data_IF_300700334381
#
_entry.id   IF_300700334381
#
_cell.length_a   1.000
_cell.length_b   1.000
_cell.length_c   1.000
_cell.angle_alpha   90.00
_cell.angle_beta   90.00
_cell.angle_gamma   90.00
#
_symmetry.space_group_name_H-M   'P 1'
#
loop_
_entity.id
_entity.type
_entity.pdbx_description
1 polymer ?
#
# COMPACT_ATOMS: atom_id res chain seq x y z
N UNK A 1 26.02 5.84 8.71
CA UNK A 1 26.33 6.90 7.51
C UNK A 1 25.81 5.94 5.89
N UNK A 2 25.45 4.93 6.40
CA UNK A 2 24.68 4.00 5.27
C UNK A 2 23.06 3.80 5.37
N UNK A 3 22.33 4.74 5.60
CA UNK A 3 21.17 5.13 5.23
C UNK A 3 20.71 5.15 3.30
N UNK A 4 21.95 5.68 2.96
CA UNK A 4 22.26 5.90 1.28
C UNK A 4 21.78 4.14 0.42
N UNK A 5 22.59 3.56 1.37
CA UNK A 5 22.29 1.91 0.50
C UNK A 5 21.19 0.95 -0.07
N UNK A 6 20.49 1.44 1.16
CA UNK A 6 18.76 1.13 1.19
C UNK A 6 17.90 1.46 0.00
N UNK A 7 17.73 3.25 -0.21
CA UNK A 7 17.39 3.35 -1.39
C UNK A 7 17.42 3.25 -2.49
N UNK A 8 18.10 2.22 -2.68
CA UNK A 8 18.24 1.98 -4.32
C UNK A 8 17.99 0.48 -4.66
N UNK A 9 17.47 0.21 -3.91
CA UNK A 9 16.74 -1.36 -3.42
C UNK A 9 15.03 -1.03 -3.23
N UNK A 10 14.97 0.10 -2.74
CA UNK A 10 13.46 0.17 -2.19
C UNK A 10 12.16 0.43 -3.49
N UNK A 11 12.77 0.97 -4.39
CA UNK A 11 12.28 1.64 -6.19
C UNK A 11 11.80 0.46 -6.77
N UNK A 12 12.19 -0.84 -5.98
CA UNK A 12 12.33 -2.12 -6.94
C UNK A 12 10.67 -2.79 -7.10
N UNK A 13 9.75 -2.31 -8.65
CA UNK A 13 8.85 -3.35 -8.55
C UNK A 13 7.41 -3.41 -7.84
N UNK A 14 6.97 -2.40 -8.12
CA UNK A 14 5.55 -2.29 -8.14
C UNK A 14 5.12 -2.56 -9.83
N UNK A 15 4.10 -3.22 -10.73
CA UNK A 15 3.24 -2.95 -11.67
C UNK A 15 2.21 -2.34 -11.76
N UNK A 16 2.73 -0.93 -12.75
CA UNK A 16 1.46 0.42 -12.80
C UNK A 16 0.39 -0.19 -13.36
N UNK A 17 -0.49 0.39 -13.06
CA UNK A 17 -2.20 0.39 -13.31
C UNK A 17 -2.73 1.84 -13.90
N UNK A 18 -3.29 2.71 -14.66
CA UNK A 18 -3.97 3.68 -15.59
C UNK A 18 -5.43 3.55 -15.43
N UNK A 19 -5.99 4.82 -14.90
CA UNK A 19 -7.59 5.28 -14.81
C UNK A 19 -8.51 5.84 -16.37
N UNK A 20 -9.52 5.57 -15.78
CA UNK A 20 -10.58 5.75 -16.84
C UNK A 20 -12.00 5.79 -16.13
N UNK A 21 -12.55 7.34 -16.41
CA UNK A 21 -14.06 7.37 -15.63
C UNK A 21 -14.55 7.09 -16.26
N UNK A 22 -15.12 5.87 -15.21
CA UNK A 22 -16.73 5.21 -15.51
C UNK A 22 -17.98 5.64 -14.93
N UNK A 23 -18.55 5.92 -15.76
CA UNK A 23 -20.40 6.29 -15.65
C UNK A 23 -21.12 5.50 -14.54
N UNK A 24 -21.44 5.72 -13.54
CA UNK A 24 -22.30 5.19 -12.12
C UNK A 24 -23.85 4.89 -13.25
N UNK A 25 -23.73 3.30 -12.63
CA UNK A 25 -25.16 3.11 -12.87
C UNK A 25 -25.32 2.50 -11.75
N UNK A 26 -26.77 2.93 -11.28
CA UNK A 26 -27.52 2.96 -9.96
C UNK A 26 -28.09 1.37 -10.36
N UNK A 27 -28.08 0.44 -9.46
CA UNK A 27 -28.28 -0.72 -8.57
C UNK A 27 -29.48 -0.45 -7.31
N UNK A 28 -30.28 -0.91 -7.66
CA UNK A 28 -31.42 -0.92 -6.50
C UNK A 28 -31.02 -1.06 -4.84
N UNK A 29 -30.62 -0.21 -4.10
CA UNK A 29 -30.56 -0.42 -2.75
C UNK A 29 -31.42 -1.06 -1.66
N UNK A 30 -31.08 -2.50 -1.23
CA UNK A 30 -31.14 -2.88 0.33
C UNK A 30 -29.72 -2.35 0.63
N UNK A 31 -29.83 -1.76 1.96
CA UNK A 31 -28.32 -1.62 2.25
C UNK A 31 -28.28 -3.19 3.21
N UNK A 32 -27.41 -3.97 2.70
CA UNK A 32 -27.37 -4.95 3.43
C UNK A 32 -26.85 -4.95 5.17
N UNK A 33 -26.96 -5.22 5.76
CA UNK A 33 -26.80 -4.97 7.94
C UNK A 33 -25.10 -4.83 7.15
N UNK A 34 -24.96 -3.54 8.28
CA UNK A 34 -23.33 -3.76 8.61
C UNK A 34 -22.53 -4.54 9.11
N UNK A 35 -23.43 -5.61 10.09
CA UNK A 35 -22.41 -6.81 10.54
C UNK A 35 -21.94 -7.70 9.53
N UNK A 36 -23.22 -7.73 8.55
CA UNK A 36 -22.71 -8.91 7.45
C UNK A 36 -21.71 -8.42 7.22
N UNK A 37 -21.00 -7.37 6.47
CA UNK A 37 -19.83 -6.50 5.55
C UNK A 37 -18.84 -6.29 6.38
N UNK A 38 -18.96 -6.60 7.92
CA UNK A 38 -17.95 -6.71 8.77
C UNK A 38 -17.19 -8.29 8.75
N UNK A 39 -18.14 -8.83 9.04
CA UNK A 39 -18.10 -10.31 8.85
C UNK A 39 -17.26 -11.16 7.50
N UNK A 40 -18.01 -10.58 6.68
CA UNK A 40 -17.25 -11.01 4.90
C UNK A 40 -15.84 -10.63 4.94
N UNK A 41 -15.20 -9.21 5.36
CA UNK A 41 -14.11 -8.35 5.29
C UNK A 41 -13.07 -9.27 6.21
N UNK A 42 -13.22 -10.03 7.55
CA UNK A 42 -13.21 -10.49 8.16
C UNK A 42 -12.53 -11.69 7.78
N UNK A 43 -13.78 -12.40 7.46
CA UNK A 43 -13.34 -13.57 6.53
C UNK A 43 -12.41 -13.29 5.11
N UNK A 44 -12.51 -12.40 4.53
CA UNK A 44 -11.24 -12.33 3.61
C UNK A 44 -9.73 -12.14 3.90
N UNK A 45 -9.60 -10.99 5.39
CA UNK A 45 -8.52 -10.74 6.16
C UNK A 45 -7.81 -11.88 5.97
N UNK A 46 -8.65 -13.27 6.92
CA UNK A 46 -8.16 -14.33 7.34
C UNK A 46 -7.98 -15.21 6.10
N UNK A 47 -8.19 -15.18 4.99
CA UNK A 47 -8.34 -15.92 3.63
C UNK A 47 -6.74 -15.59 3.15
N UNK A 48 -6.53 -14.09 2.91
CA UNK A 48 -5.10 -13.66 2.56
C UNK A 48 -4.21 -14.18 3.33
N UNK A 49 -4.40 -13.73 4.47
CA UNK A 49 -3.19 -14.23 5.70
C UNK A 49 -2.95 -15.53 5.79
N UNK A 50 -3.87 -16.18 5.47
CA UNK A 50 -3.50 -17.96 5.95
C UNK A 50 -2.83 -18.12 4.46
N UNK A 51 -2.70 -17.62 3.38
CA UNK A 51 -2.69 -17.76 1.59
C UNK A 51 -3.03 -18.98 1.29
N UNK A 52 -4.50 -18.78 1.63
CA UNK A 52 -5.11 -20.17 1.33
C UNK A 52 -6.36 -19.83 0.56
N UNK A 53 -6.19 -20.15 -1.23
CA UNK A 53 -6.98 -19.65 -2.15
C UNK A 53 -8.24 -20.69 -2.26
N UNK A 54 -8.41 -21.98 -1.53
CA UNK A 54 -9.71 -22.17 -1.07
C UNK A 54 -10.69 -21.53 -0.37
N UNK A 55 -9.88 -20.94 0.23
CA UNK A 55 -11.14 -20.18 1.10
C UNK A 55 -11.27 -18.59 0.72
N UNK A 56 -10.15 -17.58 -0.28
CA UNK A 56 -10.48 -16.94 -0.92
C UNK A 56 -11.17 -16.91 -2.05
N UNK A 57 -11.29 -17.61 -2.77
CA UNK A 57 -11.91 -17.77 -4.35
C UNK A 57 -13.26 -17.20 -4.33
N UNK A 58 -14.09 -18.41 -2.83
CA UNK A 58 -15.31 -17.98 -2.70
C UNK A 58 -15.94 -17.05 -2.09
N UNK A 59 -14.82 -15.79 -2.10
CA UNK A 59 -15.21 -14.35 -1.03
C UNK A 59 -15.56 -13.86 -2.41
N UNK A 60 -14.55 -13.92 -4.15
CA UNK A 60 -14.86 -13.44 -4.95
C UNK A 60 -16.15 -13.11 -5.38
N UNK A 61 -16.72 -12.62 -6.84
CA UNK A 61 -17.44 -12.25 -7.28
C UNK A 61 -16.31 -12.18 -9.02
N UNK A 62 -15.71 -13.26 -9.39
CA UNK A 62 -14.92 -13.41 -10.23
C UNK A 62 -15.84 -12.77 -11.81
N UNK A 63 -16.84 -13.51 -11.95
CA UNK A 63 -17.94 -12.76 -12.97
C UNK A 63 -17.92 -11.66 -13.14
N UNK A 64 -18.05 -10.88 -12.30
CA UNK A 64 -18.79 -9.34 -12.49
C UNK A 64 -17.26 -8.67 -12.11
N UNK A 65 -16.14 -9.49 -11.81
CA UNK A 65 -14.52 -8.48 -12.07
C UNK A 65 -14.15 -9.17 -13.15
N UNK A 66 -14.43 -10.23 -13.83
CA UNK A 66 -14.22 -10.48 -15.31
C UNK A 66 -14.56 -9.21 -16.59
N UNK A 67 -16.45 -8.92 -15.77
CA UNK A 67 -17.13 -8.09 -17.22
C UNK A 67 -16.51 -6.68 -16.90
N UNK A 68 -15.89 -6.00 -15.76
CA UNK A 68 -15.63 -4.67 -15.43
C UNK A 68 -14.37 -4.77 -16.15
N UNK A 69 -13.13 -5.73 -16.52
CA UNK A 69 -12.03 -5.69 -17.09
C UNK A 69 -12.66 -5.61 -18.92
N UNK A 70 -13.49 -6.35 -19.05
CA UNK A 70 -13.61 -6.20 -20.49
C UNK A 70 -14.79 -5.43 -21.05
N UNK A 71 -15.69 -5.00 -20.09
CA UNK A 71 -16.76 -3.96 -20.50
C UNK A 71 -16.40 -2.81 -21.40
N UNK A 72 -16.67 -2.96 -22.64
CA UNK A 72 -16.71 -1.88 -23.58
C UNK A 72 -15.33 -1.91 -24.52
N UNK A 73 -14.96 -3.21 -24.17
CA UNK A 73 -13.75 -3.14 -25.06
C UNK A 73 -14.27 -3.95 -26.30
N UNK A 74 -13.49 -3.65 -27.59
CA UNK A 74 -14.18 -3.46 -28.88
C UNK A 74 -13.58 -4.81 -29.44
N UNK A 75 -13.63 -6.27 -28.68
CA UNK A 75 -13.08 -7.39 -28.99
C UNK A 75 -14.07 -8.35 -29.42
N UNK A 76 -13.68 -9.17 -30.81
CA UNK A 76 -14.68 -10.49 -30.98
C UNK A 76 -14.77 -11.51 -29.92
N UNK A 77 -15.88 -12.07 -30.33
CA UNK A 77 -16.29 -12.98 -28.97
C UNK A 77 -15.84 -14.22 -28.58
N UNK A 78 -14.56 -14.41 -29.56
CA UNK A 78 -13.59 -15.95 -29.13
C UNK A 78 -12.81 -14.88 -28.62
N UNK A 79 -12.50 -13.64 -28.66
CA UNK A 79 -11.09 -13.14 -27.97
C UNK A 79 -11.82 -12.68 -26.24
N UNK A 80 -12.98 -12.21 -26.76
CA UNK A 80 -13.58 -12.11 -25.52
C UNK A 80 -13.76 -13.29 -24.39
N UNK A 81 -13.79 -14.38 -24.78
CA UNK A 81 -14.11 -15.90 -24.07
C UNK A 81 -12.68 -16.17 -23.72
N UNK A 82 -11.28 -15.98 -24.53
CA UNK A 82 -10.32 -15.91 -24.47
C UNK A 82 -9.64 -15.54 -23.18
N UNK A 83 -9.69 -14.39 -23.26
CA UNK A 83 -9.41 -13.06 -22.19
C UNK A 83 -10.16 -12.65 -21.01
N UNK A 84 -11.14 -13.89 -20.87
CA UNK A 84 -11.81 -14.01 -19.74
C UNK A 84 -11.63 -15.19 -18.60
N UNK A 85 -11.76 -16.43 -19.74
CA UNK A 85 -11.25 -17.73 -19.28
C UNK A 85 -9.77 -17.21 -18.85
N UNK A 86 -8.53 -16.66 -19.12
CA UNK A 86 -7.68 -15.98 -18.62
C UNK A 86 -7.51 -15.56 -16.98
N UNK A 87 -8.69 -14.73 -16.53
CA UNK A 87 -9.18 -14.14 -15.22
C UNK A 87 -10.21 -15.35 -14.75
N UNK A 88 -8.78 -16.38 -13.89
CA UNK A 88 -9.14 -17.78 -13.79
C UNK A 88 -8.79 -18.02 -11.84
N UNK A 89 -9.08 -18.96 -11.21
CA UNK A 89 -9.13 -19.17 -10.07
C UNK A 89 -7.41 -19.11 -9.94
N UNK A 90 -6.96 -19.83 -11.18
CA UNK A 90 -5.43 -19.36 -10.82
C UNK A 90 -4.66 -17.92 -11.29
N UNK A 91 -5.54 -17.14 -11.92
CA UNK A 91 -4.54 -15.87 -11.79
C UNK A 91 -5.15 -14.85 -10.80
N UNK A 92 -6.36 -14.75 -10.24
CA UNK A 92 -6.94 -14.45 -9.42
C UNK A 92 -6.16 -14.26 -7.74
N UNK A 93 -5.73 -15.16 -7.19
CA UNK A 93 -4.93 -15.38 -6.12
C UNK A 93 -3.68 -14.43 -6.10
N UNK A 94 -2.74 -14.47 -7.07
CA UNK A 94 -2.10 -13.73 -7.04
C UNK A 94 -1.92 -12.38 -7.43
N UNK A 95 -3.03 -11.89 -7.41
CA UNK A 95 -3.72 -9.93 -6.94
C UNK A 95 -3.44 -10.11 -5.68
N UNK A 96 -4.03 -10.91 -4.79
CA UNK A 96 -3.73 -10.79 -3.34
C UNK A 96 -2.97 -11.51 -2.47
N UNK A 97 -1.76 -12.19 -2.99
CA UNK A 97 -1.18 -13.47 -2.96
C UNK A 97 0.41 -13.19 -2.68
N UNK A 98 0.70 -12.90 -4.53
CA UNK A 98 1.59 -12.25 -4.96
C UNK A 98 2.95 -11.48 -3.74
N UNK A 99 2.70 -10.80 -3.18
CA UNK A 99 3.46 -9.66 -2.39
C UNK A 99 3.47 -10.31 -1.27
N UNK A 100 5.33 -10.06 -0.67
CA UNK A 100 5.67 -10.09 0.59
C UNK A 100 5.08 -9.04 1.61
N UNK A 101 3.91 -8.92 2.02
CA UNK A 101 3.40 -8.44 3.30
C UNK A 101 3.91 -9.14 4.62
N UNK A 102 3.62 -8.18 5.48
CA UNK A 102 3.74 -8.50 6.86
C UNK A 102 2.34 -8.70 7.60
N UNK A 103 1.37 -7.81 7.35
CA UNK A 103 0.01 -8.03 7.76
C UNK A 103 -0.90 -7.22 6.42
N UNK A 104 -2.23 -7.70 6.38
CA UNK A 104 -3.06 -7.37 5.81
C UNK A 104 -4.45 -7.06 7.06
N UNK A 105 -4.64 -5.99 7.40
CA UNK A 105 -5.69 -5.95 8.53
C UNK A 105 -6.76 -5.48 7.83
N UNK A 106 -8.14 -5.87 8.22
CA UNK A 106 -9.05 -5.05 8.46
C UNK A 106 -9.31 -3.93 9.11
N UNK A 107 -9.58 -2.85 8.55
CA UNK A 107 -9.29 -1.58 9.20
C UNK A 107 -11.14 -1.29 9.45
N UNK A 108 -11.82 -0.94 8.23
CA UNK A 108 -12.94 -1.04 8.50
C UNK A 108 -14.18 -0.81 7.21
N UNK A 109 -15.25 -0.58 6.92
CA UNK A 109 -16.05 -0.30 6.04
C UNK A 109 -16.11 1.00 5.69
N UNK A 110 -15.93 1.64 4.59
CA UNK A 110 -15.83 3.42 3.80
C UNK A 110 -16.77 3.24 2.55
N UNK A 111 -17.94 3.97 2.29
CA UNK A 111 -18.37 4.44 1.32
C UNK A 111 -18.05 5.35 0.42
N UNK A 112 -17.43 4.86 -1.43
CA UNK A 112 -16.95 6.09 -2.35
C UNK A 112 -18.17 5.89 -3.11
N UNK A 113 -18.48 6.65 -3.47
CA UNK A 113 -19.39 7.45 -4.59
C UNK A 113 -20.64 6.14 -4.53
N UNK A 114 -21.17 6.35 -2.75
CA UNK A 114 -22.48 5.06 -2.96
C UNK A 114 -22.17 3.93 -2.67
N UNK A 115 -20.79 3.31 -3.06
CA UNK A 115 -21.07 1.68 -2.64
C UNK A 115 -19.90 1.60 -1.49
N UNK A 116 -20.18 0.41 -0.71
CA UNK A 116 -19.77 -0.07 -0.22
C UNK A 116 -18.19 -0.91 -0.05
N UNK A 117 -17.07 -0.17 0.70
CA UNK A 117 -15.53 -1.07 0.32
C UNK A 117 -15.04 -1.72 1.75
N UNK A 118 -14.47 -2.31 2.04
CA UNK A 118 -13.58 -2.81 2.90
C UNK A 118 -12.22 -2.25 2.85
N UNK A 119 -12.33 -1.72 3.62
CA UNK A 119 -10.26 -0.92 3.96
C UNK A 119 -9.95 -1.76 4.62
N UNK A 120 -8.61 -2.31 3.74
CA UNK A 120 -7.07 -2.76 4.73
C UNK A 120 -6.15 -2.51 4.56
N UNK A 121 -5.39 -2.01 5.84
CA UNK A 121 -4.04 -1.84 5.86
C UNK A 121 -3.36 -3.40 5.48
N UNK A 122 -2.19 -2.30 4.22
CA UNK A 122 -1.27 -3.65 4.64
C UNK A 122 0.38 -3.08 4.57
N UNK A 123 0.95 -3.64 5.17
CA UNK A 123 2.55 -3.36 5.84
C UNK A 123 3.19 -4.31 5.25
N UNK A 124 3.89 -4.03 3.96
CA UNK A 124 4.80 -4.16 3.07
C UNK A 124 5.81 -4.76 3.85
N UNK A 125 6.80 -5.93 3.52
CA UNK A 125 7.53 -6.35 4.42
C UNK A 125 8.97 -6.16 3.84
N UNK A 126 9.60 -5.10 4.44
CA UNK A 126 11.38 -5.12 3.65
C UNK A 126 12.14 -5.83 4.22
N UNK A 127 13.64 -6.38 3.24
CA UNK A 127 14.47 -6.92 3.98
C UNK A 127 15.08 -6.30 4.63
N UNK A 128 15.06 -5.38 4.79
CA UNK A 128 15.89 -4.26 6.05
C UNK A 128 15.34 -4.16 7.12
N UNK A 129 13.59 -5.33 7.99
CA UNK A 129 13.20 -4.93 8.73
C UNK A 129 12.65 -3.91 9.03
N UNK A 130 12.66 -2.56 8.27
CA UNK A 130 12.18 -1.54 8.76
C UNK A 130 10.43 -1.56 7.91
N UNK A 131 9.62 -1.44 9.20
CA UNK A 131 7.97 -1.45 8.26
C UNK A 131 7.31 0.03 8.32
N UNK A 132 8.29 0.78 7.28
CA UNK A 132 7.87 1.95 7.55
C UNK A 132 6.80 2.26 5.86
N UNK A 133 6.67 1.30 4.90
CA UNK A 133 6.01 0.95 3.73
C UNK A 133 4.70 0.66 4.44
N UNK A 134 3.85 1.44 3.82
CA UNK A 134 2.13 1.28 4.04
C UNK A 134 1.65 0.90 2.84
N UNK A 135 0.54 0.12 2.70
CA UNK A 135 -0.66 0.49 1.47
C UNK A 135 -2.09 0.30 2.15
N UNK A 136 -2.82 0.94 1.22
CA UNK A 136 -4.32 0.40 1.70
C UNK A 136 -4.93 0.04 0.23
N UNK A 137 -5.97 -0.87 0.77
CA UNK A 137 -6.81 -1.85 -0.06
C UNK A 137 -8.21 -1.08 -0.14
N UNK A 138 -8.71 -1.29 -0.99
CA UNK A 138 -10.40 -1.01 -0.93
C UNK A 138 -10.96 -1.86 -1.58
N UNK A 139 -11.52 -3.18 -0.84
CA UNK A 139 -12.36 -4.21 -1.83
C UNK A 139 -13.33 -3.55 -1.86
N UNK A 140 -14.35 -3.49 -3.06
CA UNK A 140 -15.59 -3.23 -3.46
C UNK A 140 -16.32 -4.37 -3.38
N UNK A 141 -17.45 -4.19 -2.20
CA UNK A 141 -18.78 -5.18 -1.74
C UNK A 141 -19.69 -4.95 -2.65
N UNK A 142 -20.08 -5.95 -3.32
CA UNK A 142 -21.34 -6.42 -3.88
C UNK A 142 -22.35 -7.16 -2.98
N UNK A 143 -23.90 -7.50 -3.09
CA UNK A 143 -24.32 -8.55 -3.05
C UNK A 143 -25.03 -9.28 -3.98
N UNK A 144 -24.40 -10.37 -4.20
CA UNK A 144 -24.80 -11.35 -5.37
C UNK A 144 -26.54 -11.58 -5.00
N UNK A 145 -26.81 -12.64 -6.36
CA UNK A 145 -28.01 -12.73 -6.86
C UNK A 145 -28.88 -13.70 -5.29
N UNK A 146 -27.92 -13.97 -4.55
CA UNK A 146 -28.20 -14.98 -3.43
C UNK A 146 -28.16 -14.40 -2.13
N UNK A 147 -27.78 -13.08 -2.47
CA UNK A 147 -27.98 -11.70 -1.41
C UNK A 147 -26.70 -12.51 -0.24
N UNK A 148 -25.91 -13.29 -1.18
CA UNK A 148 -24.38 -13.17 -0.08
C UNK A 148 -23.53 -12.11 -0.69
N UNK A 149 -22.77 -11.81 0.38
CA UNK A 149 -21.85 -10.55 0.14
C UNK A 149 -20.54 -10.85 -0.74
N UNK A 150 -19.97 -10.91 -1.85
CA UNK A 150 -18.92 -10.80 -2.80
C UNK A 150 -17.68 -9.32 -3.21
N UNK A 151 -16.89 -10.26 -2.99
CA UNK A 151 -15.93 -8.90 -3.18
C UNK A 151 -15.77 -9.11 -4.81
N UNK A 152 -15.77 -7.74 -5.51
CA UNK A 152 -15.65 -7.32 -7.13
C UNK A 152 -14.36 -7.23 -7.23
N UNK A 153 -13.63 -5.97 -6.73
CA UNK A 153 -12.76 -5.38 -7.10
C UNK A 153 -12.01 -4.93 -5.94
N UNK A 154 -10.51 -4.68 -6.45
CA UNK A 154 -9.89 -4.05 -5.47
C UNK A 154 -9.30 -2.34 -5.60
N UNK A 155 -9.76 -1.80 -5.01
CA UNK A 155 -9.23 -0.23 -5.27
C UNK A 155 -7.84 -0.22 -4.88
N UNK A 156 -6.23 -0.50 -5.05
CA UNK A 156 -5.14 0.08 -4.33
C UNK A 156 -4.41 1.35 -4.02
N UNK A 157 -4.46 1.93 -3.10
CA UNK A 157 -4.47 3.66 -2.95
C UNK A 157 -2.73 3.64 -3.44
N UNK A 158 -2.27 2.86 -3.36
CA UNK A 158 -0.49 3.02 -4.50
C UNK A 158 -0.22 3.68 -5.71
N UNK A 159 -1.37 2.75 -6.31
CA UNK A 159 -1.38 2.87 -7.90
C UNK A 159 -2.83 3.85 -7.87
N UNK A 160 -3.48 4.66 -7.08
CA UNK A 160 -4.51 4.89 -7.01
C UNK A 160 -5.86 4.75 -7.93
N UNK A 161 -5.78 3.25 -7.90
CA UNK A 161 -6.70 2.41 -9.27
C UNK A 161 -7.51 1.39 -8.71
N UNK A 162 -8.22 0.96 -9.68
CA UNK A 162 -8.61 -0.60 -9.22
C UNK A 162 -8.30 -1.82 -10.12
N UNK A 163 -7.84 -3.21 -9.44
CA UNK A 163 -7.83 -3.82 -10.18
C UNK A 163 -7.92 -4.29 -11.68
N UNK A 164 -9.11 -3.79 -11.89
CA UNK A 164 -9.97 -4.14 -13.37
C UNK A 164 -9.09 -3.47 -14.07
N UNK A 165 -9.05 -2.26 -13.85
CA UNK A 165 -8.46 -1.07 -15.12
C UNK A 165 -7.11 -1.07 -15.27
N UNK A 166 -6.33 -2.06 -14.22
CA UNK A 166 -5.04 -2.76 -14.55
C UNK A 166 -5.39 -3.55 -15.64
N UNK A 167 -5.43 -4.41 -15.44
CA UNK A 167 -5.87 -5.85 -15.71
C UNK A 167 -6.56 -5.13 -17.47
N UNK A 168 -7.46 -4.36 -17.50
CA UNK A 168 -7.97 -3.57 -18.78
C UNK A 168 -6.80 -3.36 -19.47
N UNK A 169 -6.14 -2.64 -19.23
CA UNK A 169 -4.88 -1.98 -19.69
C UNK A 169 -3.63 -3.26 -20.32
N UNK A 170 -3.28 -4.32 -19.62
CA UNK A 170 -2.71 -5.02 -20.24
C UNK A 170 -3.26 -5.37 -21.04
N UNK A 171 -4.55 -5.87 -21.17
CA UNK A 171 -5.35 -6.20 -22.38
C UNK A 171 -5.67 -5.72 -23.62
N UNK A 172 -5.40 -4.35 -22.94
CA UNK A 172 -5.22 -2.98 -24.52
C UNK A 172 -4.01 -3.25 -24.96
N UNK A 173 -3.03 -3.68 -24.33
CA UNK A 173 -1.83 -4.07 -25.13
C UNK A 173 -1.81 -5.30 -26.07
N UNK A 174 -2.08 -6.24 -25.18
CA UNK A 174 -2.75 -7.35 -26.11
C UNK A 174 -3.30 -7.44 -27.16
N UNK A 175 -4.64 -6.32 -27.32
CA UNK A 175 -5.10 -6.26 -28.40
C UNK A 175 -4.59 -5.22 -29.55
N UNK A 176 -3.59 -4.19 -28.99
CA UNK A 176 -3.07 -3.53 -30.10
C UNK A 176 -1.62 -4.20 -30.60
N UNK A 177 -1.51 -5.13 -30.08
CA UNK A 177 0.05 -5.92 -30.70
C UNK A 177 -0.57 -7.26 -31.46
N UNK A 178 -2.40 -7.49 -31.82
CA UNK A 178 -2.57 -8.81 -31.77
C UNK A 178 -3.93 -7.94 -32.49
N UNK A 179 -4.21 -7.38 -34.03
CA UNK A 179 -5.38 -6.54 -34.56
C UNK A 179 -6.61 -7.53 -35.04
N UNK A 180 -6.14 -9.34 -34.73
CA UNK A 180 -7.22 -10.06 -34.80
C UNK A 180 -8.15 -10.60 -34.01
N UNK A 181 -7.75 -9.89 -32.58
CA UNK A 181 -8.61 -9.88 -31.28
C UNK A 181 -9.65 -8.89 -31.33
N UNK A 182 -9.49 -7.64 -32.62
CA UNK A 182 -10.55 -6.81 -32.37
C UNK A 182 -11.74 -7.33 -33.59
N UNK A 183 -13.21 -6.58 -33.18
CA UNK A 183 -13.98 -6.60 -34.02
C UNK A 183 -13.72 -5.75 -35.32
N UNK A 184 -14.22 -6.03 -36.62
CA UNK A 184 -14.56 -5.18 -37.81
C UNK A 184 -15.26 -4.25 -37.19
N UNK A 185 -14.25 -2.79 -37.75
CA UNK A 185 -14.85 -1.46 -37.16
C UNK A 185 -14.82 -1.08 -36.35
N UNK A 186 -14.30 -1.62 -35.36
CA UNK A 186 -14.21 -1.55 -33.75
C UNK A 186 -14.21 0.04 -33.14
N UNK A 187 -15.16 0.44 -32.51
CA UNK A 187 -15.21 1.89 -32.16
C UNK A 187 -14.73 1.83 -30.58
N UNK A 188 -13.65 2.57 -30.57
CA UNK A 188 -13.32 2.17 -29.28
C UNK A 188 -13.37 3.78 -28.37
N UNK A 189 -13.46 3.87 -27.19
CA UNK A 189 -13.87 4.98 -25.88
C UNK A 189 -12.38 5.22 -26.55
N UNK A 190 -12.29 7.04 -26.43
CA UNK A 190 -11.39 7.90 -26.72
C UNK A 190 -10.08 7.41 -25.95
N UNK A 191 -10.30 7.55 -25.03
CA UNK A 191 -8.89 7.72 -24.32
C UNK A 191 -7.65 6.10 -24.18
N UNK A 192 -8.91 4.92 -24.74
CA UNK A 192 -8.47 3.64 -24.91
C UNK A 192 -7.58 3.93 -26.55
N UNK A 193 -8.27 4.08 -27.29
CA UNK A 193 -7.57 4.58 -28.21
C UNK A 193 -6.45 5.59 -28.28
N UNK A 194 -6.74 6.28 -27.58
CA UNK A 194 -5.38 7.43 -27.49
C UNK A 194 -4.38 6.25 -26.84
N UNK A 195 -4.57 5.35 -25.93
CA UNK A 195 -3.34 4.55 -25.34
C UNK A 195 -3.17 3.56 -26.04
N UNK A 196 -3.82 3.05 -26.72
CA UNK A 196 -3.33 2.13 -27.91
C UNK A 196 -2.59 2.52 -29.03
N UNK A 197 -2.55 3.93 -29.23
CA UNK A 197 -1.99 4.35 -30.23
C UNK A 197 -0.37 5.10 -30.04
N UNK A 198 0.04 5.06 -28.09
CA UNK A 198 0.76 5.38 -27.57
C UNK A 198 1.31 4.03 -26.53
N UNK A 199 0.94 2.78 -27.28
CA UNK A 199 1.03 2.07 -26.10
C UNK A 199 2.38 1.51 -25.83
N UNK A 200 3.58 1.98 -27.33
CA UNK A 200 4.83 1.35 -27.17
C UNK A 200 5.73 2.52 -26.16
N UNK A 201 5.06 3.79 -26.23
CA UNK A 201 5.88 4.60 -25.07
C UNK A 201 5.58 4.45 -23.39
N UNK A 202 4.06 4.00 -23.54
CA UNK A 202 3.45 3.24 -22.46
C UNK A 202 4.46 2.07 -21.69
N UNK A 203 4.65 1.18 -22.43
CA UNK A 203 5.31 0.31 -21.88
C UNK A 203 6.49 0.48 -21.85
N UNK A 204 7.23 1.31 -22.33
CA UNK A 204 8.70 1.77 -22.08
C UNK A 204 9.02 2.55 -20.74
N UNK A 205 7.69 3.61 -20.74
CA UNK A 205 7.57 4.10 -19.34
C UNK A 205 7.39 3.10 -17.98
N UNK A 206 6.25 2.66 -18.43
CA UNK A 206 5.94 1.20 -17.02
C UNK A 206 7.05 0.17 -16.45
N UNK A 207 8.08 -0.11 -18.08
CA UNK A 207 9.41 -1.04 -18.04
C UNK A 207 10.32 -0.68 -17.47
N UNK A 208 10.78 0.59 -17.49
CA UNK A 208 12.02 1.55 -17.74
C UNK A 208 11.92 1.08 -15.92
N UNK A 209 13.64 1.48 -15.50
CA UNK A 209 14.26 2.10 -14.27
C UNK A 209 15.05 2.92 -14.26
N UNK A 210 15.33 3.83 -15.45
CA UNK A 210 15.86 4.79 -16.06
C UNK A 210 15.30 5.92 -16.19
N UNK A 211 15.64 6.90 -14.70
CA UNK A 211 14.27 8.06 -15.24
C UNK A 211 14.04 9.36 -16.17
N UNK A 212 15.58 9.08 -16.77
CA UNK A 212 15.38 9.64 -17.42
C UNK A 212 14.96 9.58 -18.63
N UNK A 213 14.89 8.08 -19.21
CA UNK A 213 14.01 7.42 -20.08
C UNK A 213 12.70 7.77 -19.64
N UNK A 214 12.18 7.20 -18.43
CA UNK A 214 10.56 7.38 -18.27
C UNK A 214 10.10 9.08 -18.45
N UNK A 215 10.79 10.54 -18.02
CA UNK A 215 10.87 11.37 -18.24
C UNK A 215 10.70 11.90 -19.54
N UNK A 216 12.19 11.18 -20.70
CA UNK A 216 11.94 11.70 -22.27
C UNK A 216 10.30 11.47 -22.76
N UNK A 217 9.86 9.84 -22.34
CA UNK A 217 9.51 9.16 -23.28
C UNK A 217 7.33 9.64 -22.88
N UNK A 218 7.53 10.73 -21.36
CA UNK A 218 6.80 11.74 -20.91
C UNK A 218 6.23 12.39 -21.76
N UNK A 219 7.74 13.10 -21.96
CA UNK A 219 7.29 14.43 -23.04
C UNK A 219 6.74 14.39 -24.13
N UNK A 220 7.00 12.75 -24.80
CA UNK A 220 6.62 12.43 -26.02
C UNK A 220 5.50 12.02 -26.28
N UNK A 221 4.59 11.90 -25.19
CA UNK A 221 2.97 11.30 -25.30
C UNK A 221 2.16 12.84 -25.65
N UNK A 222 0.89 12.62 -26.08
CA UNK A 222 0.00 13.63 -26.16
C UNK A 222 -0.49 14.01 -24.50
N UNK A 223 -1.01 15.83 -24.68
CA UNK A 223 -1.14 16.37 -23.47
C UNK A 223 -2.02 15.79 -22.25
N UNK A 224 -3.06 14.84 -22.85
CA UNK A 224 -4.15 14.05 -22.34
C UNK A 224 -3.28 12.91 -21.46
N UNK A 225 -2.88 12.20 -22.12
CA UNK A 225 -2.25 11.03 -21.59
C UNK A 225 -0.99 11.57 -20.59
N UNK A 226 -0.53 12.43 -20.95
CA UNK A 226 0.28 13.16 -19.71
C UNK A 226 -0.15 13.69 -18.64
N UNK A 227 -1.49 13.77 -18.43
CA UNK A 227 -2.20 14.26 -17.24
C UNK A 227 -2.85 13.03 -16.84
N UNK A 228 -3.20 11.71 -16.92
CA UNK A 228 -3.48 10.37 -16.60
C UNK A 228 -2.93 10.29 -15.48
N UNK A 229 -3.24 9.37 -14.30
CA UNK A 229 -2.75 9.11 -13.02
C UNK A 229 -1.46 8.16 -13.16
N UNK A 230 -1.64 7.52 -14.16
CA UNK A 230 -0.36 6.40 -14.25
C UNK A 230 0.72 7.31 -14.78
N UNK A 231 0.54 8.23 -15.59
CA UNK A 231 1.80 8.73 -16.39
C UNK A 231 2.50 9.95 -15.22
N UNK A 232 1.37 10.49 -14.29
CA UNK A 232 2.22 10.91 -13.32
C UNK A 232 2.47 10.53 -12.16
N UNK A 233 2.30 9.33 -11.67
CA UNK A 233 2.66 8.22 -10.95
C UNK A 233 4.35 8.04 -11.60
N UNK A 234 4.51 7.76 -12.89
CA UNK A 234 5.53 7.66 -13.10
C UNK A 234 6.43 8.70 -13.30
N UNK A 235 6.19 9.95 -13.52
CA UNK A 235 6.80 11.09 -13.79
C UNK A 235 7.56 11.35 -11.86
N UNK A 236 6.29 11.09 -11.14
CA UNK A 236 6.94 11.52 -9.64
C UNK A 236 7.73 10.75 -9.36
N UNK A 237 7.95 9.23 -9.20
CA UNK A 237 8.50 7.85 -9.30
C UNK A 237 9.86 8.09 -10.16
N UNK A 238 9.82 8.35 -11.03
CA UNK A 238 11.18 9.10 -11.97
C UNK A 238 11.87 10.15 -11.42
N UNK A 239 10.93 11.16 -10.72
CA UNK A 239 11.93 12.42 -10.10
C UNK A 239 12.24 12.14 -8.74
N UNK A 240 11.76 10.97 -8.19
CA UNK A 240 12.03 10.88 -6.69
C UNK A 240 13.11 9.92 -6.54
N UNK A 241 13.55 9.21 -7.72
CA UNK A 241 14.87 8.35 -7.92
C UNK A 241 15.99 9.39 -8.18
N UNK A 242 15.73 11.14 -8.94
CA UNK A 242 16.41 12.09 -8.84
C UNK A 242 16.48 13.22 -7.93
N UNK A 243 15.88 12.66 -6.94
CA UNK A 243 15.47 14.02 -5.50
C UNK A 243 16.71 14.53 -4.79
N UNK A 244 17.77 13.59 -5.32
CA UNK A 244 19.08 14.60 -4.65
C UNK A 244 19.63 15.07 -5.51
N UNK A 245 19.56 15.01 -6.61
CA UNK A 245 20.10 15.88 -7.79
C UNK A 245 19.49 16.98 -8.02
N UNK A 246 18.17 17.32 -7.75
CA UNK A 246 16.65 17.56 -8.44
C UNK A 246 15.53 17.94 -7.43
N UNK A 247 15.87 18.20 -6.44
CA UNK A 247 15.26 18.37 -5.31
C UNK A 247 13.53 18.73 -5.44
N UNK A 248 13.71 20.63 -6.34
CA UNK A 248 12.89 20.85 -6.50
C UNK A 248 12.06 20.48 -7.84
N UNK A 249 12.71 19.84 -8.51
CA UNK A 249 11.46 18.54 -9.73
C UNK A 249 10.33 17.88 -9.39
N UNK A 250 10.83 17.55 -8.03
CA UNK A 250 10.37 16.46 -7.08
C UNK A 250 9.13 16.77 -6.63
N UNK A 251 9.03 17.98 -5.87
CA UNK A 251 8.34 19.17 -5.29
C UNK A 251 7.68 19.51 -5.98
N UNK A 252 7.91 20.08 -6.95
CA UNK A 252 7.35 20.59 -8.19
C UNK A 252 6.07 19.81 -8.51
N UNK A 253 6.39 18.64 -8.97
CA UNK A 253 5.07 17.25 -9.64
C UNK A 253 4.63 17.23 -8.49
N UNK A 254 5.21 16.91 -7.38
CA UNK A 254 3.76 16.32 -6.23
C UNK A 254 2.78 17.88 -6.40
N UNK A 255 3.47 18.78 -6.10
CA UNK A 255 2.39 20.39 -5.77
C UNK A 255 1.76 20.34 -7.03
N UNK A 256 2.16 20.23 -8.05
CA UNK A 256 0.56 19.88 -9.41
C UNK A 256 -0.20 18.85 -9.45
N UNK A 257 0.27 18.04 -8.82
CA UNK A 257 -0.35 16.39 -8.28
C UNK A 257 -1.71 16.97 -7.06
N UNK A 258 -0.99 17.74 -6.40
CA UNK A 258 -2.07 17.93 -5.52
C UNK A 258 -3.41 19.25 -5.80
N UNK A 259 -2.83 20.20 -7.20
CA UNK A 259 -4.01 20.92 -7.13
C UNK A 259 -5.32 19.91 -8.41
N UNK A 260 -4.42 18.78 -8.82
CA UNK A 260 -5.58 17.90 -9.65
C UNK A 260 -6.40 17.02 -8.67
N UNK A 261 -5.63 16.77 -7.92
CA UNK A 261 -6.26 15.62 -7.22
C UNK A 261 -5.78 16.00 -5.39
N UNK A 262 -6.76 16.68 -4.90
CA UNK A 262 -5.87 17.36 -3.27
C UNK A 262 -6.29 16.21 -2.40
N UNK A 263 -7.93 15.04 -2.78
CA UNK A 263 -8.30 14.50 -1.74
C UNK A 263 -7.31 12.90 -2.32
N UNK A 264 -6.40 12.78 -2.69
CA UNK A 264 -5.94 11.57 -3.16
C UNK A 264 -4.81 11.26 -2.46
N UNK A 265 -4.83 9.74 -1.98
CA UNK A 265 -3.61 9.45 -1.42
C UNK A 265 -2.48 9.22 -1.82
N UNK A 266 -2.81 8.74 -2.98
CA UNK A 266 -1.68 8.28 -3.91
C UNK A 266 -0.17 8.51 -4.20
N UNK A 267 -0.58 9.90 -4.26
CA UNK A 267 1.14 10.69 -4.24
C UNK A 267 1.38 10.59 -2.59
N UNK A 268 0.83 11.31 -1.71
CA UNK A 268 1.14 10.99 -0.32
C UNK A 268 1.89 9.32 -0.09
N UNK A 269 1.37 8.71 -0.46
CA UNK A 269 2.19 7.60 -0.19
C UNK A 269 3.16 6.55 -0.83
N UNK A 270 3.27 7.87 -1.65
CA UNK A 270 4.73 7.38 -2.53
C UNK A 270 5.79 8.39 -2.00
N UNK A 271 5.46 9.66 -1.56
CA UNK A 271 6.46 10.83 -1.20
C UNK A 271 6.66 10.84 0.33
N UNK A 272 5.79 10.05 0.91
CA UNK A 272 6.61 10.54 2.53
C UNK A 272 7.68 9.83 2.80
N UNK A 273 7.86 8.80 1.88
CA UNK A 273 9.03 8.60 2.35
C UNK A 273 10.54 8.61 1.19
N UNK A 274 10.29 9.09 0.57
CA UNK A 274 11.15 10.45 -0.26
C UNK A 274 11.21 11.76 1.08
N UNK A 275 10.80 12.06 1.84
CA UNK A 275 11.13 13.03 2.56
C UNK A 275 11.52 12.48 3.60
N UNK A 276 10.88 11.69 3.97
CA UNK A 276 11.99 10.72 5.38
C UNK A 276 13.12 10.80 5.08
N UNK A 277 13.24 10.33 3.92
CA UNK A 277 14.64 9.80 3.32
C UNK A 277 15.80 11.07 3.29
N UNK A 278 15.25 11.79 2.63
CA UNK A 278 15.82 13.45 2.80
C UNK A 278 16.17 14.56 3.73
N UNK A 279 15.38 14.16 5.11
CA UNK A 279 15.08 14.88 6.15
C UNK A 279 14.18 15.65 5.94
N UNK A 280 13.38 16.05 5.24
CA UNK A 280 11.81 17.07 5.04
C UNK A 280 10.87 16.62 5.92
N UNK A 281 11.06 16.55 7.30
CA UNK A 281 10.22 15.75 7.82
C UNK A 281 8.55 16.82 8.30
N UNK A 282 8.67 18.00 7.86
CA UNK A 282 7.45 18.80 7.78
C UNK A 282 6.66 18.59 6.76
N UNK A 283 7.45 18.12 5.51
CA UNK A 283 6.61 17.46 4.46
C UNK A 283 5.84 16.11 4.39
N UNK A 284 6.71 15.37 5.24
CA UNK A 284 6.77 13.84 5.36
C UNK A 284 5.41 13.90 6.47
N UNK A 285 5.61 14.37 7.67
CA UNK A 285 4.12 14.46 8.71
C UNK A 285 2.56 15.29 8.04
N UNK A 286 3.18 16.63 7.17
CA UNK A 286 2.16 16.58 6.26
C UNK A 286 1.31 15.62 5.38
N UNK A 287 2.05 15.04 4.80
CA UNK A 287 1.42 13.97 3.74
C UNK A 287 0.76 12.55 4.95
N UNK A 288 1.77 12.36 5.52
CA UNK A 288 1.05 11.36 6.62
C UNK A 288 -0.36 11.74 7.22
N UNK A 289 -0.72 12.93 7.59
CA UNK A 289 -1.38 13.80 7.90
C UNK A 289 -2.78 13.51 7.12
N UNK A 290 -2.43 13.42 5.55
CA UNK A 290 -3.28 13.66 4.52
C UNK A 290 -3.51 12.39 4.41
N UNK A 291 -2.80 10.99 4.30
CA UNK A 291 -3.15 9.71 4.49
C UNK A 291 -4.09 9.65 5.24
N UNK A 292 -4.03 9.68 6.45
CA UNK A 292 -5.07 9.59 7.89
C UNK A 292 -6.17 10.43 7.61
N UNK A 293 -6.24 11.57 7.12
CA UNK A 293 -7.60 11.98 6.54
C UNK A 293 -8.27 11.02 5.48
N UNK A 294 -7.81 10.32 4.81
CA UNK A 294 -8.37 9.75 3.87
C UNK A 294 -8.60 8.21 4.41
N UNK A 295 -7.67 7.19 4.74
CA UNK A 295 -7.57 6.34 5.45
C UNK A 295 -8.50 6.21 6.81
N UNK A 296 -8.88 7.16 7.59
CA UNK A 296 -9.07 7.60 8.82
C UNK A 296 -7.73 6.96 9.62
N UNK A 297 -8.04 7.12 11.50
CA UNK A 297 -6.98 6.43 12.21
C UNK A 297 -6.46 5.37 11.86
N UNK A 298 -5.70 5.21 11.72
CA UNK A 298 -4.80 3.66 11.91
C UNK A 298 -3.47 3.83 12.88
N UNK A 299 -3.34 3.02 13.35
CA UNK A 299 -2.16 2.74 14.56
C UNK A 299 -1.01 2.76 13.46
N UNK A 300 -0.53 2.13 12.52
CA UNK A 300 0.32 1.80 11.96
C UNK A 300 1.14 3.60 11.18
N UNK A 301 -0.19 4.76 11.76
CA UNK A 301 0.85 5.78 10.71
C UNK A 301 1.04 6.46 11.87
N UNK A 302 0.72 6.27 13.35
CA UNK A 302 1.63 6.61 14.37
C UNK A 302 2.75 5.94 14.85
N UNK A 303 2.88 4.83 14.11
CA UNK A 303 4.18 4.09 14.14
C UNK A 303 4.98 4.56 13.45
N UNK A 304 4.44 5.18 12.42
CA UNK A 304 5.15 5.75 11.16
C UNK A 304 5.69 6.97 11.61
N UNK A 305 5.09 8.02 12.46
CA UNK A 305 5.35 9.06 12.68
C UNK A 305 6.16 9.28 13.91
N UNK A 306 6.03 8.05 14.51
CA UNK A 306 7.06 8.07 15.81
C UNK A 306 8.52 7.21 15.35
N UNK A 307 8.85 6.47 14.34
CA UNK A 307 9.68 5.94 13.77
C UNK A 307 10.35 7.29 13.04
N UNK A 308 9.93 8.11 12.22
CA UNK A 308 10.76 9.43 11.82
C UNK A 308 10.82 10.58 12.61
N UNK A 309 10.29 10.53 14.55
CA UNK A 309 10.57 11.39 15.23
C UNK A 309 12.01 10.69 15.86
N UNK A 310 12.17 9.49 15.79
CA UNK A 310 13.55 9.14 16.64
C UNK A 310 14.94 8.94 15.77
N UNK A 311 14.30 9.41 14.04
CA UNK A 311 15.33 9.97 12.94
C UNK A 311 15.54 11.61 13.00
N UNK A 312 15.35 11.89 13.79
CA UNK A 312 15.41 13.19 14.37
C UNK A 312 16.70 13.49 15.02
N UNK A 313 17.77 14.31 14.77
CA UNK A 313 18.22 14.77 15.65
C UNK A 313 17.88 16.29 16.74
N UNK A 314 17.02 16.29 17.71
CA UNK A 314 16.24 16.84 18.18
C UNK A 314 16.15 16.92 19.68
N UNK A 315 16.41 17.16 20.55
CA UNK A 315 16.08 17.53 22.01
C UNK A 315 14.81 16.25 22.35
N UNK A 316 13.77 16.88 22.07
CA UNK A 316 12.32 16.36 21.97
C UNK A 316 12.00 15.07 21.04
N UNK A 317 13.16 14.60 20.27
CA UNK A 317 12.52 13.62 19.23
C UNK A 317 12.15 12.42 20.48
N UNK A 318 12.98 12.03 20.88
CA UNK A 318 11.94 10.79 21.44
C UNK A 318 11.40 10.90 22.66
N UNK A 319 10.83 11.92 23.16
CA UNK A 319 9.38 12.13 23.70
C UNK A 319 8.17 12.60 23.13
N UNK A 320 8.51 12.74 21.81
CA UNK A 320 7.49 13.01 20.20
C UNK A 320 7.11 11.50 20.10
N UNK A 321 8.70 10.85 19.80
CA UNK A 321 8.28 9.61 19.37
C UNK A 321 7.64 8.96 20.08
N UNK A 322 7.46 8.69 21.81
CA UNK A 322 7.10 8.33 22.71
C UNK A 322 5.42 8.32 22.82
N UNK A 323 5.02 9.84 22.48
CA UNK A 323 3.85 9.77 22.34
C UNK A 323 3.19 9.58 21.22
N UNK A 324 3.59 9.27 20.04
CA UNK A 324 3.03 8.41 19.37
C UNK A 324 3.31 7.48 18.90
N UNK A 325 3.72 6.48 19.57
CA UNK A 325 3.52 5.39 19.66
C UNK A 325 2.35 4.82 21.06
N UNK A 326 2.22 5.72 21.70
CA UNK A 326 1.18 5.44 23.17
C UNK A 326 -0.04 5.98 22.52
N UNK A 327 -0.11 6.74 21.48
CA UNK A 327 -1.25 7.17 20.61
C UNK A 327 -1.89 5.82 19.93
N UNK A 328 -1.07 4.71 18.92
CA UNK A 328 -0.59 3.58 18.43
C UNK A 328 -1.52 3.00 19.46
N UNK A 329 -0.90 2.90 20.49
CA UNK A 329 -1.64 1.70 21.57
C UNK A 329 -3.06 2.06 22.04
N UNK A 330 -3.18 3.40 22.38
CA UNK A 330 -4.82 3.49 22.59
C UNK A 330 -5.73 3.13 21.49
N UNK A 331 -5.04 3.07 20.23
CA UNK A 331 -5.90 2.14 19.06
C UNK A 331 -6.02 0.74 19.38
N UNK A 332 -4.74 0.08 19.60
CA UNK A 332 -4.89 -1.11 19.51
C UNK A 332 -3.57 -1.36 20.77
N UNK A 333 -4.04 -1.98 21.67
CA UNK A 333 -3.12 -2.13 22.91
C UNK A 333 -2.26 -3.85 22.78
N UNK A 334 -2.48 -3.93 21.89
CA UNK A 334 -1.47 -5.35 21.69
C UNK A 334 -0.40 -5.01 20.18
N UNK A 335 -0.53 -3.69 19.73
CA UNK A 335 0.04 -3.48 18.58
C UNK A 335 1.66 -3.71 18.58
N UNK A 336 2.21 -5.08 18.00
CA UNK A 336 3.58 -4.94 18.10
C UNK A 336 4.46 -4.42 17.42
N UNK A 337 3.82 -3.31 16.58
CA UNK A 337 4.74 -2.26 15.33
C UNK A 337 5.29 -1.12 16.71
N UNK A 338 3.49 -0.94 17.31
CA UNK A 338 3.77 0.29 18.16
C UNK A 338 4.33 0.09 19.54
N UNK A 339 4.61 -1.56 20.44
CA UNK A 339 4.89 -2.23 21.54
C UNK A 339 6.29 -2.06 21.12
N UNK A 340 6.99 -2.22 19.94
CA UNK A 340 8.36 -2.28 19.75
C UNK A 340 9.02 -0.77 19.67
N UNK A 341 8.30 0.11 18.75
CA UNK A 341 8.95 1.71 18.62
C UNK A 341 9.33 2.07 20.12
N UNK A 342 7.78 1.73 21.12
CA UNK A 342 7.74 2.72 22.09
C UNK A 342 9.02 1.80 23.36
N UNK A 343 9.25 0.23 23.20
CA UNK A 343 10.54 -0.12 23.53
C UNK A 343 11.77 0.57 23.09
N UNK A 344 12.01 1.30 21.82
CA UNK A 344 13.32 1.15 21.80
C UNK A 344 13.79 2.63 21.95
N UNK A 345 12.34 3.78 21.99
CA UNK A 345 12.04 4.95 22.85
C UNK A 345 12.92 4.89 24.56
N UNK A 346 12.12 3.92 25.11
CA UNK A 346 12.47 4.15 26.53
C UNK A 346 13.58 3.76 26.47
N UNK A 347 14.17 2.35 26.00
CA UNK A 347 15.88 2.73 26.17
C UNK A 347 16.68 3.53 25.95
N UNK A 348 16.39 4.38 24.92
CA UNK A 348 17.11 5.92 24.22
C UNK A 348 17.26 6.80 25.75
N UNK A 349 15.51 6.63 26.95
CA UNK A 349 15.21 7.86 27.33
C UNK A 349 15.95 7.24 28.90
N UNK A 350 16.54 6.01 29.20
CA UNK A 350 16.96 5.13 30.21
C UNK A 350 15.80 4.48 31.08
N UNK A 351 14.37 4.34 30.91
CA UNK A 351 13.13 4.18 31.42
C UNK A 351 13.41 2.70 31.34
N UNK A 352 14.29 2.32 32.18
CA UNK A 352 14.96 0.48 31.80
C UNK A 352 13.65 0.05 32.71
N UNK A 353 12.56 0.33 33.96
CA UNK A 353 12.00 -0.28 34.53
C UNK A 353 10.35 -0.79 33.06
N UNK A 354 9.89 0.95 33.00
CA UNK A 354 9.22 1.00 31.54
C UNK A 354 9.40 -0.69 30.16
N UNK A 355 10.83 -0.44 30.18
CA UNK A 355 11.30 -1.28 29.01
C UNK A 355 10.92 -2.24 28.91
N UNK A 356 11.48 -3.52 30.49
CA UNK A 356 10.67 -4.60 31.22
C UNK A 356 9.46 -4.60 31.26
N UNK A 357 8.65 -3.61 31.36
CA UNK A 357 6.78 -3.74 31.41
C UNK A 357 6.30 -3.89 30.00
N UNK A 358 7.26 -3.10 28.99
CA UNK A 358 6.87 -3.07 27.48
C UNK A 358 7.33 -4.80 27.17
N UNK A 359 8.51 -4.91 27.62
CA UNK A 359 9.12 -6.10 27.06
C UNK A 359 8.48 -7.57 27.17
N UNK A 360 7.79 -7.68 28.39
CA UNK A 360 6.20 -8.42 29.37
C UNK A 360 5.21 -8.61 28.02
N UNK A 361 4.76 -7.87 27.83
CA UNK A 361 4.04 -7.15 27.29
C UNK A 361 4.18 -8.08 25.42
N UNK A 362 5.03 -7.65 25.22
CA UNK A 362 5.21 -7.79 23.45
C UNK A 362 5.67 -9.53 23.63
N UNK A 363 6.09 -9.82 24.80
CA UNK A 363 6.32 -11.37 24.97
C UNK A 363 5.27 -11.92 25.28
N UNK A 364 4.00 -11.78 25.90
CA UNK A 364 2.37 -11.84 26.10
C UNK A 364 2.14 -12.18 24.81
N UNK A 365 1.78 -11.39 23.95
CA UNK A 365 1.36 -10.85 23.03
C UNK A 365 1.96 -11.73 21.70
N UNK A 366 3.33 -12.23 21.84
CA UNK A 366 3.74 -12.82 20.56
C UNK A 366 3.92 -14.23 21.07
N UNK A 367 3.95 -14.64 22.37
CA UNK A 367 4.33 -15.91 22.89
C UNK A 367 6.08 -16.66 22.71
N UNK A 368 6.50 -15.68 22.73
CA UNK A 368 8.14 -15.53 22.31
C UNK A 368 8.85 -15.14 23.11
N UNK A 369 9.94 -15.66 23.46
CA UNK A 369 10.77 -14.84 24.69
C UNK A 369 11.80 -14.27 23.97
N UNK A 370 12.05 -13.13 23.92
CA UNK A 370 12.71 -12.23 23.27
C UNK A 370 14.05 -11.64 23.67
N UNK A 371 14.85 -12.08 22.48
CA UNK A 371 16.37 -11.93 23.05
C UNK A 371 16.27 -10.55 22.55
N UNK A 372 16.32 -9.34 23.27
CA UNK A 372 16.29 -7.63 22.71
C UNK A 372 17.98 -7.46 22.67
N UNK A 373 18.98 -8.14 23.30
CA UNK A 373 20.34 -7.51 23.55
C UNK A 373 20.83 -8.65 21.77
N UNK A 374 20.63 -9.79 22.19
CA UNK A 374 21.06 -10.28 20.50
C UNK A 374 20.27 -9.87 19.52
N UNK A 375 19.30 -9.10 19.65
CA UNK A 375 18.76 -7.94 18.18
C UNK A 375 19.54 -7.09 18.27
N UNK A 376 20.02 -6.36 19.18
CA UNK A 376 20.15 -4.94 19.23
C UNK A 376 22.00 -4.68 19.89
N UNK A 377 22.72 -5.83 19.50
CA UNK A 377 23.81 -6.06 19.79
C UNK A 377 24.93 -4.89 19.33
N UNK A 378 24.68 -4.58 18.31
CA UNK A 378 25.24 -3.51 18.07
C UNK A 378 24.87 -1.68 18.37
N UNK A 379 23.67 -1.49 19.04
CA UNK A 379 23.20 -0.61 19.69
C UNK A 379 23.90 0.11 21.14
N UNK A 380 24.73 0.36 21.53
CA UNK A 380 25.57 1.35 22.58
C UNK A 380 24.45 1.15 23.57
N UNK A 381 22.90 2.09 23.67
CA UNK A 381 21.54 2.25 23.71
C UNK A 381 21.20 0.53 24.55
N UNK A 382 20.51 -0.08 23.85
CA UNK A 382 20.58 -1.48 24.08
C UNK A 382 21.44 -2.29 25.10
N UNK A 383 23.21 -2.12 24.68
CA UNK A 383 23.80 -2.87 25.66
C UNK A 383 23.86 -1.94 26.98
N UNK A 384 23.45 -0.91 27.47
CA UNK A 384 23.20 -0.43 28.80
C UNK A 384 22.37 -0.82 29.26
N UNK A 385 20.82 -1.25 28.74
CA UNK A 385 19.68 -1.67 29.32
C UNK A 385 20.16 -2.66 29.51
N UNK A 386 21.15 -3.92 28.61
CA UNK A 386 21.62 -5.16 28.99
C UNK A 386 22.04 -5.59 30.69
N UNK A 387 22.93 -4.46 30.43
CA UNK A 387 23.53 -3.87 32.25
C UNK A 387 22.78 -3.49 33.19
N UNK A 388 21.32 -3.24 33.23
CA UNK A 388 21.20 -2.87 34.00
C UNK A 388 20.05 -3.71 34.93
N UNK A 389 20.03 -3.52 36.12
CA UNK A 389 19.15 -4.35 37.30
C UNK A 389 18.21 -4.94 36.80
N UNK A 390 17.36 -3.70 36.17
CA UNK A 390 15.75 -4.10 35.74
C UNK A 390 15.82 -4.87 34.74
N UNK A 391 16.81 -5.44 33.58
CA UNK A 391 16.85 -6.62 32.74
C UNK A 391 17.43 -7.75 33.25
N UNK A 392 18.52 -7.38 34.60
CA UNK A 392 19.32 -8.70 34.83
C UNK A 392 18.14 -9.11 36.02
N UNK A 393 17.27 -8.92 36.51
CA UNK A 393 16.52 -9.18 37.59
C UNK A 393 15.01 -9.95 36.46
N UNK A 394 14.86 -9.09 35.48
CA UNK A 394 13.41 -9.93 34.40
C UNK A 394 13.80 -11.30 34.08
N UNK A 395 15.07 -11.04 33.66
CA UNK A 395 16.08 -12.18 32.92
C UNK A 395 15.95 -13.46 33.48
N UNK A 396 16.30 -13.66 35.60
CA UNK A 396 16.18 -14.41 35.88
C UNK A 396 15.26 -15.16 36.44
N UNK A 397 13.80 -14.34 36.26
CA UNK A 397 12.70 -15.15 36.42
C UNK A 397 12.11 -15.83 35.08
N UNK A 398 12.94 -14.75 33.76
CA UNK A 398 12.26 -15.61 32.76
C UNK A 398 13.41 -15.90 31.48
N UNK A 399 14.08 -16.51 31.63
CA UNK A 399 15.22 -16.90 31.54
C UNK A 399 14.99 -17.29 29.89
N UNK A 400 15.86 -17.03 28.29
CA UNK A 400 15.90 -17.15 27.12
C UNK A 400 15.78 -18.85 26.94
N UNK A 401 14.72 -18.82 26.26
CA UNK A 401 14.34 -20.48 26.10
C UNK A 401 15.39 -20.58 24.64
N UNK A 402 16.25 -21.62 24.57
CA UNK A 402 17.46 -22.10 23.90
C UNK A 402 16.71 -22.75 22.56
#
# INVERSE_FOLDING_TARGET
MDVVHGFRKIIGLVPCLIASSILAQSLPTATPDTSDHAAAAARLSQAIEAADPKKFLPLLDSAAFRERVLKGLPITPNARAALGDAINERTLPGFAFGRDFRSYDFLRLVTRNGRVHAQYRIVIQHKNGHDLQVNYHEWLLVASADRTLKFVDIYDATSGEYMSQGLRRRYLRLIGEDPSLQEKDAKWLPVDELEIKNLTKLVEIGGSREPEIILERIRLLPADLQQTRFVQLHRLRAMALQVKQKPNAFDQAYAEWLKLAPEDPTFDLQAYIVWLGTGQYDRFYAAIDRIERWAGRDAHLDVIRATAALLQDKPDAAAQAEKWAQRALEADANYLAALRVLMNVQIKQKKYAQVVTTLQKVETVTKLTLDVVGIGKDDPATQQFAESKEYKAYRQDNPLKN
#
